data_IF_075139694283
#
_entry.id   IF_075139694283
#
_cell.length_a   1.000
_cell.length_b   1.000
_cell.length_c   1.000
_cell.angle_alpha   90.00
_cell.angle_beta   90.00
_cell.angle_gamma   90.00
#
_symmetry.space_group_name_H-M   'P 1'
#
loop_
_entity.id
_entity.type
_entity.pdbx_description
1 polymer ?
#
# COMPACT_ATOMS: atom_id res chain seq x y z
N UNK A 1 6.73 -6.20 33.37
CA UNK A 1 6.08 -6.69 31.76
C UNK A 1 5.77 -5.70 30.86
N UNK A 2 5.88 -6.57 30.02
CA UNK A 2 5.51 -5.87 28.45
C UNK A 2 4.17 -6.65 27.69
N UNK A 3 3.39 -5.47 27.40
CA UNK A 3 2.03 -6.00 26.81
C UNK A 3 2.44 -5.27 25.28
N UNK A 4 2.31 -6.63 24.65
CA UNK A 4 2.05 -6.25 23.02
C UNK A 4 0.90 -5.88 22.78
N UNK A 5 1.10 -4.76 22.03
CA UNK A 5 -0.02 -3.66 21.09
C UNK A 5 -0.56 -5.27 19.76
N UNK A 6 -1.58 -4.29 19.38
CA UNK A 6 -2.19 -5.01 18.06
C UNK A 6 -1.36 -4.57 16.69
N UNK A 7 -0.35 -5.53 16.81
CA UNK A 7 0.73 -5.22 15.62
C UNK A 7 -0.04 -6.40 14.35
N UNK A 8 0.71 -5.71 13.00
CA UNK A 8 0.35 -6.59 12.12
C UNK A 8 1.83 -6.00 11.40
N UNK A 9 2.32 -7.15 10.55
CA UNK A 9 3.50 -7.03 9.93
C UNK A 9 3.37 -7.82 8.23
N UNK A 10 3.67 -7.31 7.27
CA UNK A 10 4.24 -7.94 6.00
C UNK A 10 5.32 -7.84 5.82
N UNK A 11 5.99 -8.90 5.50
CA UNK A 11 7.15 -9.35 5.39
C UNK A 11 7.11 -10.53 4.05
N UNK A 12 8.04 -9.96 3.29
CA UNK A 12 8.53 -10.36 1.92
C UNK A 12 8.94 -11.59 1.73
N UNK A 13 9.23 -12.23 0.78
CA UNK A 13 10.00 -13.41 0.81
C UNK A 13 11.87 -13.02 1.11
N UNK A 14 12.76 -12.00 1.12
CA UNK A 14 13.46 -11.67 1.44
C UNK A 14 13.70 -11.53 3.08
N UNK A 15 12.80 -11.78 3.65
CA UNK A 15 12.52 -11.22 5.01
C UNK A 15 12.17 -9.77 5.70
N UNK A 16 12.38 -9.11 4.60
CA UNK A 16 12.33 -7.61 5.18
C UNK A 16 10.47 -7.30 5.44
N UNK A 17 10.38 -6.27 6.49
CA UNK A 17 9.01 -5.90 6.65
C UNK A 17 8.88 -4.43 5.95
N UNK A 18 8.18 -5.05 4.71
CA UNK A 18 6.89 -4.09 4.29
C UNK A 18 6.44 -3.05 4.76
N UNK A 19 5.58 -3.71 5.49
CA UNK A 19 4.50 -2.92 6.20
C UNK A 19 4.14 -2.83 7.77
N UNK A 20 3.84 -2.11 8.68
CA UNK A 20 3.37 -2.69 9.99
C UNK A 20 2.40 -1.50 10.63
N UNK A 21 1.55 -1.98 10.97
CA UNK A 21 0.28 -1.28 11.46
C UNK A 21 0.10 -1.69 13.03
N UNK A 22 0.07 -0.95 13.92
CA UNK A 22 0.13 -1.10 15.04
C UNK A 22 -1.32 -0.30 16.21
N UNK A 23 -2.07 -1.30 16.79
CA UNK A 23 -3.29 -1.13 17.10
C UNK A 23 -3.66 -0.37 18.40
N UNK A 24 -3.97 0.27 19.30
CA UNK A 24 -4.24 0.38 20.51
C UNK A 24 -5.11 -1.33 21.00
N UNK A 25 -5.34 -1.67 21.92
CA UNK A 25 -5.84 -2.97 22.59
C UNK A 25 -7.32 -3.21 22.54
N UNK A 26 -8.81 -2.03 22.13
CA UNK A 26 -9.52 -1.51 22.08
C UNK A 26 -9.76 -1.95 20.18
N UNK A 27 -8.76 -1.77 19.74
CA UNK A 27 -9.07 -1.24 18.43
C UNK A 27 -8.92 -1.83 17.24
N UNK A 28 -10.09 -3.06 17.15
CA UNK A 28 -9.60 -4.03 15.82
C UNK A 28 -8.43 -4.18 14.55
N UNK A 29 -7.97 -4.54 13.79
CA UNK A 29 -7.83 -4.46 12.66
C UNK A 29 -8.43 -4.89 11.30
N UNK A 30 -8.25 -4.25 10.36
CA UNK A 30 -9.05 -4.44 9.00
C UNK A 30 -8.33 -5.55 8.63
N UNK A 31 -9.29 -6.37 7.45
CA UNK A 31 -8.51 -8.03 6.87
C UNK A 31 -8.67 -7.38 5.50
N UNK A 32 -9.14 -6.22 4.94
CA UNK A 32 -9.42 -5.79 3.57
C UNK A 32 -8.15 -5.04 3.35
N UNK A 33 -7.41 -4.52 4.60
CA UNK A 33 -6.38 -3.42 4.39
C UNK A 33 -5.55 -4.10 4.29
N UNK A 34 -5.22 -4.93 5.02
CA UNK A 34 -4.46 -6.38 4.44
C UNK A 34 -3.99 -7.00 3.58
N UNK A 35 -4.88 -7.72 3.02
CA UNK A 35 -5.25 -7.52 1.63
C UNK A 35 -4.86 -6.51 0.52
N UNK A 36 -5.00 -5.33 1.03
CA UNK A 36 -4.99 -4.27 -0.26
C UNK A 36 -3.35 -3.67 -0.37
N UNK A 37 -2.89 -3.84 1.18
CA UNK A 37 -1.52 -3.60 1.29
C UNK A 37 -0.39 -4.81 0.80
N UNK A 38 -1.05 -5.69 0.93
CA UNK A 38 -0.48 -7.57 -0.04
C UNK A 38 -0.37 -7.09 -1.36
N UNK A 39 -1.40 -6.97 -1.79
CA UNK A 39 -1.88 -6.94 -3.09
C UNK A 39 -0.92 -5.40 -4.09
N UNK A 40 -0.91 -4.76 -3.31
CA UNK A 40 -0.23 -3.26 -3.88
C UNK A 40 1.28 -3.65 -3.52
N UNK A 41 1.95 -3.94 -2.45
CA UNK A 41 2.84 -4.67 -2.97
C UNK A 41 3.40 -5.92 -3.87
N UNK A 42 2.79 -6.77 -3.98
CA UNK A 42 2.91 -7.67 -4.85
C UNK A 42 2.53 -7.16 -6.48
N UNK A 43 2.12 -6.31 -6.80
CA UNK A 43 1.93 -5.51 -7.97
C UNK A 43 3.29 -4.57 -8.28
N UNK A 44 3.69 -3.48 -7.20
CA UNK A 44 4.85 -2.98 -7.32
C UNK A 44 6.28 -3.85 -7.68
N UNK A 45 6.34 -4.81 -6.96
CA UNK A 45 7.29 -5.70 -7.21
C UNK A 45 6.99 -6.69 -9.20
N UNK A 46 5.90 -6.83 -9.23
CA UNK A 46 6.09 -7.38 -10.93
C UNK A 46 6.13 -6.35 -12.05
N UNK A 47 5.49 -5.28 -11.72
CA UNK A 47 5.14 -4.34 -12.68
C UNK A 47 6.23 -2.69 -12.59
N UNK A 48 6.99 -2.81 -11.43
CA UNK A 48 8.07 -1.55 -11.12
C UNK A 48 7.34 -0.53 -11.49
N UNK A 49 5.99 -0.12 -11.35
CA UNK A 49 5.14 0.84 -10.72
C UNK A 49 4.49 1.33 -9.18
N UNK A 50 4.47 2.33 -9.04
CA UNK A 50 3.88 3.10 -7.54
C UNK A 50 2.50 2.94 -7.30
N UNK A 51 2.01 2.30 -6.55
CA UNK A 51 0.54 2.74 -6.13
C UNK A 51 -0.10 3.92 -5.09
N UNK A 52 -0.86 4.57 -5.85
CA UNK A 52 -1.50 5.59 -5.12
C UNK A 52 -1.79 5.79 -4.02
N UNK A 53 -2.51 6.31 -3.32
CA UNK A 53 -3.49 6.32 -2.36
C UNK A 53 -4.81 6.31 -2.07
N UNK A 54 -5.41 4.97 -1.47
CA UNK A 54 -5.99 4.26 -1.18
C UNK A 54 -6.56 3.01 -2.78
N UNK A 55 -4.93 2.68 -3.08
CA UNK A 55 -4.92 2.05 -4.31
C UNK A 55 -5.19 0.79 -4.27
N UNK A 56 -6.24 0.15 -5.07
CA UNK A 56 -6.61 -1.29 -5.01
C UNK A 56 -6.49 -1.36 -7.13
N UNK A 57 -7.07 -2.82 -7.25
CA UNK A 57 -6.69 -3.54 -8.80
C UNK A 57 -7.14 -2.64 -9.74
N UNK A 58 -8.60 -1.51 -9.44
CA UNK A 58 -9.18 -1.30 -10.28
C UNK A 58 -9.01 0.25 -10.74
N UNK A 59 -7.83 0.23 -9.77
CA UNK A 59 -7.27 2.10 -9.81
C UNK A 59 -6.07 2.42 -11.00
N UNK A 60 -6.15 3.54 -11.11
CA UNK A 60 -5.11 3.67 -11.67
C UNK A 60 -3.84 4.10 -10.89
N UNK A 61 -2.37 3.55 -11.65
CA UNK A 61 -1.09 3.83 -10.98
C UNK A 61 -0.11 4.64 -11.44
N UNK A 62 0.63 4.65 -11.05
CA UNK A 62 1.81 6.09 -11.03
C UNK A 62 3.29 5.16 -11.89
N UNK A 63 3.27 5.56 -12.88
CA UNK A 63 4.56 5.00 -13.43
C UNK A 63 5.47 6.10 -12.50
N UNK A 64 7.14 5.69 -12.18
CA UNK A 64 7.95 6.50 -11.04
C UNK A 64 9.13 7.26 -12.04
N UNK A 65 8.83 8.84 -12.35
CA UNK A 65 9.51 9.08 -13.40
C UNK A 65 8.86 11.00 -12.96
N UNK A 66 10.04 12.03 -13.37
CA UNK A 66 8.71 13.34 -13.51
C UNK A 66 7.93 13.09 -14.80
N UNK A 67 8.76 12.65 -15.67
CA UNK A 67 7.52 12.69 -16.83
C UNK A 67 6.82 12.15 -17.33
N UNK A 68 7.16 10.85 -16.45
CA UNK A 68 5.62 10.08 -16.88
C UNK A 68 4.83 9.78 -15.93
N UNK A 69 4.84 10.53 -14.36
CA UNK A 69 3.99 10.65 -13.25
C UNK A 69 3.09 12.22 -14.09
N UNK A 70 3.31 12.82 -14.86
CA UNK A 70 2.39 14.09 -15.20
C UNK A 70 1.30 13.27 -16.15
N UNK A 71 1.21 12.08 -16.54
CA UNK A 71 0.39 11.18 -17.34
C UNK A 71 -0.73 10.85 -16.38
N UNK A 72 -0.39 10.54 -14.72
CA UNK A 72 -1.23 9.65 -13.71
C UNK A 72 -1.88 11.50 -13.66
N UNK A 73 -1.33 12.76 -13.23
CA UNK A 73 -1.68 13.87 -12.71
C UNK A 73 -2.56 14.60 -13.25
N UNK A 74 -2.17 14.30 -14.83
CA UNK A 74 -3.61 14.93 -16.07
C UNK A 74 -4.33 14.32 -15.94
N UNK A 75 -4.48 13.16 -15.88
CA UNK A 75 -5.92 12.30 -15.41
C UNK A 75 -6.75 12.65 -14.02
N UNK A 76 -5.82 12.65 -13.38
CA UNK A 76 -6.73 12.67 -11.66
C UNK A 76 -7.37 13.97 -11.47
N UNK A 77 -5.96 15.07 -12.19
CA UNK A 77 -6.52 16.63 -12.05
C UNK A 77 -7.90 17.08 -12.80
N UNK A 78 -7.99 16.58 -13.80
CA UNK A 78 -9.54 16.83 -14.79
C UNK A 78 -10.72 16.24 -14.30
N UNK A 79 -10.71 15.13 -12.92
CA UNK A 79 -11.73 14.95 -12.43
C UNK A 79 -12.46 15.71 -11.92
N UNK A 80 -12.29 17.07 -11.15
CA UNK A 80 -12.94 17.99 -10.25
C UNK A 80 -14.34 18.33 -11.02
#
# INVERSE_FOLDING_TARGET
>A
MGLAYRGLFLIDPNGEIRHSLVNDLPVGRSVDEALRTLKAFQFVEKHGEVCPADWNDDKPTIKPGVKESKEYFSKVAGRK
#
